data_IF_608210706616
#
_entry.id   IF_608210706616
#
_cell.length_a   1.000
_cell.length_b   1.000
_cell.length_c   1.000
_cell.angle_alpha   90.00
_cell.angle_beta   90.00
_cell.angle_gamma   90.00
#
_symmetry.space_group_name_H-M   'P 1'
#
loop_
_entity.id
_entity.type
_entity.pdbx_description
1 polymer ?
#
# COMPACT_ATOMS: atom_id res chain seq x y z
N UNK A 1 25.22 39.26 -28.80
CA UNK A 1 23.35 39.30 -28.81
C UNK A 1 22.84 38.54 -29.89
N UNK A 2 21.91 37.39 -29.36
CA UNK A 2 21.36 36.75 -30.29
C UNK A 2 20.62 35.38 -29.81
N UNK A 3 19.32 35.82 -30.12
CA UNK A 3 18.13 35.85 -28.45
C UNK A 3 17.23 33.94 -29.01
N UNK A 4 18.30 33.33 -28.95
CA UNK A 4 18.09 31.97 -29.78
C UNK A 4 18.38 30.82 -28.95
N UNK A 5 19.10 30.57 -27.99
CA UNK A 5 19.78 29.56 -27.53
C UNK A 5 19.34 28.53 -26.60
N UNK A 6 18.18 29.43 -25.80
CA UNK A 6 17.71 29.26 -24.87
C UNK A 6 16.60 27.94 -24.68
N UNK A 7 16.65 26.80 -25.85
CA UNK A 7 15.47 26.11 -26.22
C UNK A 7 16.20 25.07 -26.30
N UNK A 8 17.10 24.42 -25.17
CA UNK A 8 17.30 23.02 -24.79
C UNK A 8 17.44 22.42 -23.35
N UNK A 9 16.63 23.19 -22.78
CA UNK A 9 15.86 22.37 -21.31
C UNK A 9 14.46 21.63 -21.48
N UNK A 10 14.52 20.80 -22.12
CA UNK A 10 12.88 20.80 -22.43
C UNK A 10 13.53 19.11 -22.46
N UNK A 11 13.88 18.60 -21.16
CA UNK A 11 13.25 17.04 -20.44
C UNK A 11 14.03 16.87 -18.89
N UNK A 12 13.58 18.16 -18.70
CA UNK A 12 13.16 17.69 -16.91
C UNK A 12 12.58 16.25 -16.87
N UNK A 13 13.03 15.34 -16.01
CA UNK A 13 12.23 14.01 -15.44
C UNK A 13 10.99 14.39 -15.51
N UNK A 14 9.60 13.84 -16.11
CA UNK A 14 8.52 13.73 -15.97
C UNK A 14 8.37 12.95 -14.57
N UNK A 15 8.28 13.47 -13.50
CA UNK A 15 7.53 12.89 -12.51
C UNK A 15 6.36 12.87 -12.26
N UNK A 16 5.91 11.66 -13.19
CA UNK A 16 4.55 10.50 -13.29
C UNK A 16 4.64 9.70 -12.44
N UNK A 17 4.35 10.52 -10.77
CA UNK A 17 2.98 9.97 -10.65
C UNK A 17 2.64 9.15 -10.02
N UNK A 18 2.18 9.23 -8.61
CA UNK A 18 1.25 7.45 -7.91
C UNK A 18 1.08 6.72 -9.01
N UNK A 19 1.93 5.72 -8.72
CA UNK A 19 1.42 4.42 -9.91
C UNK A 19 0.75 3.86 -9.19
N UNK A 20 -1.00 4.24 -10.07
CA UNK A 20 -2.19 3.73 -9.71
C UNK A 20 -2.20 2.55 -9.95
N UNK A 21 -1.57 1.69 -9.57
CA UNK A 21 -1.60 -0.41 -10.10
C UNK A 21 -3.28 -0.47 -10.69
N UNK A 22 -3.58 -0.08 -11.82
CA UNK A 22 -4.51 -1.20 -12.35
C UNK A 22 -5.02 -2.03 -12.97
N UNK A 23 -5.67 -2.93 -13.71
CA UNK A 23 -5.93 -4.15 -14.30
C UNK A 23 -7.50 -4.29 -14.53
N UNK A 24 -7.48 -4.94 -16.10
CA UNK A 24 -8.90 -5.35 -16.33
C UNK A 24 -9.17 -6.40 -16.55
N UNK A 25 -10.13 -7.04 -16.24
CA UNK A 25 -10.18 -8.46 -16.62
C UNK A 25 -11.95 -9.17 -16.93
N UNK A 26 -12.03 -10.05 -17.42
CA UNK A 26 -13.04 -10.53 -18.55
C UNK A 26 -13.39 -12.12 -17.64
N UNK A 27 -14.89 -12.14 -16.88
CA UNK A 27 -15.27 -13.44 -16.32
C UNK A 27 -16.55 -13.70 -17.12
N UNK A 28 -16.87 -15.14 -16.79
CA UNK A 28 -18.44 -15.36 -16.69
C UNK A 28 -19.38 -15.05 -15.24
N UNK A 29 -18.68 -14.72 -14.41
CA UNK A 29 -19.24 -13.65 -13.59
C UNK A 29 -18.55 -12.52 -13.14
N UNK A 30 -19.26 -11.60 -11.79
CA UNK A 30 -18.44 -10.22 -11.29
C UNK A 30 -17.33 -11.48 -10.45
N UNK A 31 -17.72 -12.52 -10.01
CA UNK A 31 -16.49 -12.88 -8.79
C UNK A 31 -15.39 -13.22 -9.73
N UNK A 32 -15.55 -14.48 -10.75
CA UNK A 32 -14.58 -14.82 -11.78
C UNK A 32 -13.85 -13.62 -12.39
N UNK A 33 -14.60 -12.55 -12.42
CA UNK A 33 -13.72 -11.31 -13.73
C UNK A 33 -13.01 -10.84 -12.16
N UNK A 34 -13.36 -10.46 -10.91
CA UNK A 34 -12.93 -9.96 -9.50
C UNK A 34 -11.37 -10.77 -10.11
N UNK A 35 -11.16 -12.04 -9.39
CA UNK A 35 -10.29 -13.24 -9.24
C UNK A 35 -9.28 -12.69 -9.84
N UNK A 36 -9.72 -13.15 -11.32
CA UNK A 36 -8.95 -12.85 -12.45
C UNK A 36 -7.92 -11.46 -12.07
N UNK A 37 -8.70 -10.67 -11.77
CA UNK A 37 -7.98 -8.87 -11.70
C UNK A 37 -6.75 -9.32 -10.80
N UNK A 38 -7.33 -9.85 -9.72
CA UNK A 38 -6.78 -9.91 -8.49
C UNK A 38 -5.38 -10.83 -8.87
N UNK A 39 -5.31 -11.32 -9.39
CA UNK A 39 -4.37 -12.47 -9.95
C UNK A 39 -3.39 -11.99 -10.42
N UNK A 40 -3.56 -10.71 -11.78
CA UNK A 40 -2.83 -9.91 -12.34
C UNK A 40 -2.22 -9.08 -11.41
N UNK A 41 -3.06 -8.52 -10.38
CA UNK A 41 -2.21 -7.21 -9.66
C UNK A 41 -1.20 -8.19 -8.74
N UNK A 42 -1.76 -9.46 -8.48
CA UNK A 42 -0.48 -10.27 -7.18
C UNK A 42 0.85 -10.10 -8.28
N UNK A 43 0.94 -10.18 -9.61
CA UNK A 43 2.21 -10.20 -9.82
C UNK A 43 2.96 -8.67 -10.33
N UNK A 44 2.37 -7.91 -9.97
CA UNK A 44 2.98 -6.50 -10.03
C UNK A 44 2.61 -6.11 -8.67
N UNK A 45 1.96 -6.36 -7.54
CA UNK A 45 1.95 -6.01 -6.18
C UNK A 45 2.03 -7.38 -5.16
N UNK A 46 2.25 -8.14 -5.15
CA UNK A 46 2.91 -9.51 -4.19
C UNK A 46 1.78 -9.07 -3.09
N UNK A 47 2.17 -8.01 -2.64
CA UNK A 47 1.22 -8.03 -1.10
C UNK A 47 0.00 -7.46 -1.14
N UNK A 48 -0.49 -7.44 -2.26
CA UNK A 48 -1.83 -7.08 -2.47
C UNK A 48 -3.27 -8.62 -2.48
N UNK A 49 -4.07 -8.04 -1.55
CA UNK A 49 -5.29 -8.87 -1.01
C UNK A 49 -6.58 -8.03 -1.34
N UNK A 50 -7.62 -8.41 -1.64
CA UNK A 50 -8.94 -8.66 -2.02
C UNK A 50 -9.87 -7.30 -0.87
N UNK A 51 -9.21 -6.97 -0.13
CA UNK A 51 -9.51 -5.74 0.57
C UNK A 51 -8.81 -4.62 0.44
N UNK A 52 -7.85 -4.73 -0.49
CA UNK A 52 -6.95 -3.46 -0.68
C UNK A 52 -6.97 -3.08 -2.62
N UNK A 53 -8.40 -3.98 -2.93
CA UNK A 53 -8.73 -3.55 -4.15
C UNK A 53 -10.05 -2.99 -4.52
N UNK A 54 -10.38 -1.93 -5.15
CA UNK A 54 -11.66 -1.46 -5.85
C UNK A 54 -11.81 -1.69 -7.08
N UNK A 55 -12.93 -2.28 -6.81
CA UNK A 55 -13.78 -3.33 -8.41
C UNK A 55 -15.10 -2.64 -9.19
N UNK A 56 -14.48 -2.11 -9.81
CA UNK A 56 -15.97 -1.22 -10.36
C UNK A 56 -15.84 -2.25 -12.15
N UNK A 57 -17.48 -2.48 -12.58
CA UNK A 57 -18.22 -3.54 -13.16
C UNK A 57 -18.02 -2.42 -14.32
N UNK A 58 -16.97 -2.69 -15.40
CA UNK A 58 -16.92 -1.80 -16.60
C UNK A 58 -18.12 -2.16 -18.03
N UNK A 59 -18.15 -3.46 -17.56
CA UNK A 59 -19.41 -4.09 -18.80
C UNK A 59 -19.57 -5.18 -18.91
N UNK A 60 -20.89 -5.51 -18.27
CA UNK A 60 -21.69 -6.78 -18.45
C UNK A 60 -22.98 -6.96 -19.87
N UNK A 61 -22.31 -7.63 -20.47
CA UNK A 61 -22.57 -8.09 -21.94
C UNK A 61 -23.20 -9.63 -21.76
N UNK A 62 -24.65 -10.08 -22.36
CA UNK A 62 -24.58 -11.41 -22.25
C UNK A 62 -24.11 -11.87 -23.80
N UNK A 63 -23.02 -12.32 -24.27
CA UNK A 63 -22.62 -12.47 -25.40
C UNK A 63 -23.86 -13.89 -25.94
N UNK A 64 -24.72 -13.66 -26.77
CA UNK A 64 -25.42 -14.68 -27.31
C UNK A 64 -24.26 -15.55 -28.19
N UNK A 65 -24.11 -16.88 -28.44
CA UNK A 65 -23.20 -17.48 -29.10
C UNK A 65 -24.58 -17.84 -29.90
N UNK A 66 -23.78 -18.63 -31.85
CA UNK A 66 -24.32 -18.85 -32.67
C UNK A 66 -24.74 -20.13 -32.36
N UNK A 67 -24.96 -20.68 -30.93
CA UNK A 67 -25.86 -21.82 -30.92
C UNK A 67 -26.80 -21.97 -29.45
N UNK A 68 -27.27 -20.85 -29.95
CA UNK A 68 -28.78 -20.04 -28.55
C UNK A 68 -28.55 -20.52 -27.03
N UNK A 69 -27.04 -20.74 -26.76
CA UNK A 69 -26.44 -20.20 -25.49
C UNK A 69 -25.95 -19.39 -24.94
N UNK A 70 -26.36 -18.06 -24.49
CA UNK A 70 -25.87 -16.86 -24.25
C UNK A 70 -24.83 -17.08 -23.14
N UNK A 71 -23.46 -16.82 -23.16
CA UNK A 71 -22.73 -16.35 -21.86
C UNK A 71 -22.70 -15.43 -21.48
N UNK A 72 -22.89 -15.03 -20.16
CA UNK A 72 -22.80 -13.94 -19.33
C UNK A 72 -21.24 -13.33 -19.85
N UNK A 73 -20.66 -12.36 -19.71
CA UNK A 73 -19.29 -11.53 -19.66
C UNK A 73 -19.12 -10.85 -19.08
N UNK A 74 -18.51 -10.63 -17.85
CA UNK A 74 -18.39 -9.32 -17.11
C UNK A 74 -17.17 -8.86 -17.44
N UNK A 75 -17.22 -7.72 -17.52
CA UNK A 75 -15.66 -7.18 -17.27
C UNK A 75 -15.47 -6.10 -16.38
N UNK A 76 -14.51 -6.39 -15.51
CA UNK A 76 -14.36 -5.61 -14.01
C UNK A 76 -12.40 -4.93 -14.34
N UNK A 77 -12.75 -3.39 -13.76
CA UNK A 77 -11.55 -2.66 -13.84
C UNK A 77 -11.28 -2.96 -12.37
N UNK A 78 -10.32 -3.22 -11.84
CA UNK A 78 -9.75 -3.24 -10.40
C UNK A 78 -8.62 -2.36 -10.32
N UNK A 79 -8.94 -1.85 -9.32
CA UNK A 79 -7.85 -0.79 -8.92
C UNK A 79 -7.03 -0.87 -7.61
N UNK A 80 -5.84 -0.95 -7.10
CA UNK A 80 -5.22 -1.16 -6.03
C UNK A 80 -5.49 0.14 -5.39
N UNK A 81 -6.16 0.06 -4.14
CA UNK A 81 -5.77 1.93 -3.58
C UNK A 81 -4.63 1.71 -2.62
N UNK A 82 -4.05 3.26 -3.52
CA UNK A 82 -3.01 3.36 -2.68
C UNK A 82 -3.42 3.36 -1.28
N UNK A 83 -2.12 2.43 -0.46
CA UNK A 83 -2.40 1.71 1.49
C UNK A 83 -2.10 3.51 2.05
N UNK A 84 -2.72 4.62 1.64
CA UNK A 84 -2.96 5.25 2.87
C UNK A 84 -3.21 4.30 4.40
N UNK A 85 -2.43 4.26 5.03
CA UNK A 85 -2.58 3.75 6.10
C UNK A 85 -4.13 3.91 6.78
N UNK A 86 -4.34 2.81 6.91
CA UNK A 86 -6.45 2.18 7.05
C UNK A 86 -6.94 3.53 7.93
N UNK A 87 -7.28 4.05 7.97
CA UNK A 87 -8.55 4.90 8.69
C UNK A 87 -8.96 3.61 9.45
N UNK A 88 -8.35 3.38 10.88
CA UNK A 88 -9.01 2.24 11.40
C UNK A 88 -10.57 1.98 11.60
N UNK A 89 -11.15 1.16 11.65
CA UNK A 89 -12.51 0.86 11.18
C UNK A 89 -12.43 -0.39 12.30
N UNK A 90 -12.53 0.12 13.81
CA UNK A 90 -13.58 -0.55 14.52
C UNK A 90 -13.90 -2.44 15.09
N UNK A 91 -12.11 -2.65 15.32
CA UNK A 91 -12.32 -3.86 16.47
C UNK A 91 -11.18 -3.07 17.44
N UNK A 92 -11.39 -1.86 18.50
CA UNK A 92 -10.65 -1.47 19.20
C UNK A 92 -10.15 -2.17 20.23
N UNK A 93 -10.00 -3.47 20.61
CA UNK A 93 -9.25 -3.60 21.56
C UNK A 93 -8.58 -4.75 20.70
N UNK A 94 -8.52 -5.85 19.38
CA UNK A 94 -7.75 -6.24 18.79
C UNK A 94 -6.94 -5.23 18.08
N UNK A 95 -7.41 -4.51 17.30
CA UNK A 95 -6.76 -3.62 16.60
C UNK A 95 -5.76 -2.87 17.23
N UNK A 96 -6.01 -2.46 18.11
CA UNK A 96 -4.62 -2.10 19.13
C UNK A 96 -3.56 -2.71 19.38
N UNK A 97 -3.90 -4.09 19.80
CA UNK A 97 -3.47 -4.92 20.83
C UNK A 97 -2.21 -5.38 19.41
N UNK A 98 -2.78 -5.41 18.15
CA UNK A 98 -1.83 -5.85 16.89
C UNK A 98 -1.26 -4.53 16.46
N UNK A 99 -1.84 -3.62 16.66
CA UNK A 99 -0.76 -2.12 16.63
C UNK A 99 0.40 -1.93 17.36
N UNK A 100 0.18 -2.54 18.74
CA UNK A 100 1.17 -2.81 19.52
C UNK A 100 2.06 -3.65 19.18
N UNK A 101 1.95 -4.63 18.69
CA UNK A 101 2.39 -5.61 18.27
C UNK A 101 3.25 -5.37 17.07
N UNK A 102 2.63 -5.06 16.11
CA UNK A 102 3.34 -4.26 14.70
C UNK A 102 4.44 -3.22 15.13
N UNK A 103 4.01 -2.54 16.15
CA UNK A 103 4.59 -1.30 16.19
C UNK A 103 6.35 -1.75 16.97
N UNK A 104 6.00 -2.39 17.61
CA UNK A 104 6.97 -3.66 18.53
C UNK A 104 8.12 -4.09 17.75
N UNK A 105 7.62 -4.99 16.55
CA UNK A 105 8.04 -5.97 15.81
C UNK A 105 9.26 -4.72 14.87
N UNK A 106 8.25 -3.86 14.38
CA UNK A 106 9.15 -2.59 13.54
C UNK A 106 10.55 -2.18 13.93
N UNK A 107 9.97 -1.50 15.64
CA UNK A 107 11.11 -0.92 16.55
C UNK A 107 12.07 -1.98 16.22
N UNK A 108 11.93 -3.14 16.78
CA UNK A 108 13.05 -4.29 17.42
C UNK A 108 14.03 -4.63 16.16
N UNK A 109 13.42 -4.37 14.82
CA UNK A 109 13.99 -4.73 13.82
C UNK A 109 14.79 -3.17 13.41
N UNK A 110 14.29 -1.98 13.17
CA UNK A 110 15.10 -1.06 13.27
C UNK A 110 16.51 -1.03 14.39
N UNK A 111 16.08 -1.44 15.12
CA UNK A 111 17.41 -1.57 16.86
C UNK A 111 17.60 -2.71 16.29
N UNK A 112 18.10 -3.25 15.64
CA UNK A 112 18.60 -4.49 15.01
C UNK A 112 19.15 -4.20 13.91
N UNK A 113 18.77 -4.06 12.96
CA UNK A 113 19.71 -3.30 11.84
C UNK A 113 20.68 -2.34 11.99
N UNK A 114 20.28 -1.39 13.35
CA UNK A 114 21.25 -0.70 13.31
C UNK A 114 22.47 -0.68 14.15
N UNK A 115 22.47 -2.31 15.04
CA UNK A 115 23.33 -2.82 15.68
C UNK A 115 23.67 -1.59 16.82
N UNK A 116 22.37 -1.72 17.47
CA UNK A 116 21.88 -0.93 18.73
C UNK A 116 21.59 -2.28 19.43
N UNK A 117 22.35 -2.21 20.97
CA UNK A 117 21.78 -2.82 21.87
C UNK A 117 20.48 -2.09 22.63
N UNK A 118 19.15 -2.25 22.66
CA UNK A 118 18.08 -1.57 22.76
C UNK A 118 17.10 -2.49 23.20
N UNK A 119 16.70 -2.28 23.89
CA UNK A 119 15.29 -2.80 24.91
C UNK A 119 14.27 -2.21 24.02
N UNK A 120 12.71 -2.17 24.08
CA UNK A 120 11.97 -1.84 22.86
C UNK A 120 10.63 -2.58 23.91
N UNK A 121 10.07 -1.29 24.71
CA UNK A 121 8.82 -1.69 25.31
C UNK A 121 7.27 -0.51 24.42
N UNK A 122 5.90 -1.51 24.41
CA UNK A 122 5.23 -0.84 23.98
C UNK A 122 3.93 -0.77 25.35
N UNK A 123 3.72 0.14 24.85
CA UNK A 123 1.99 0.46 26.32
C UNK A 123 1.36 1.51 25.44
N UNK A 124 0.03 0.62 25.57
CA UNK A 124 -1.13 1.34 24.63
C UNK A 124 -1.44 2.52 26.15
N UNK A 125 -1.92 3.51 25.95
CA UNK A 125 -2.73 4.63 26.54
C UNK A 125 -3.87 4.94 26.10
N UNK A 126 -4.29 5.73 26.87
CA UNK A 126 -6.25 6.07 26.20
C UNK A 126 -6.26 7.19 25.44
N UNK A 127 -5.17 7.52 24.58
CA UNK A 127 -5.30 8.51 23.77
C UNK A 127 -3.82 8.20 22.68
N UNK A 128 -3.13 7.27 22.65
CA UNK A 128 -2.08 6.80 21.83
C UNK A 128 -1.50 5.71 22.33
N UNK A 129 -0.33 4.90 21.36
CA UNK A 129 0.49 4.31 21.89
C UNK A 129 2.02 4.78 22.23
N UNK A 130 2.24 4.29 23.27
CA UNK A 130 3.66 5.39 23.66
C UNK A 130 4.63 3.72 23.71
N UNK A 131 5.29 3.95 22.53
CA UNK A 131 6.98 3.18 22.72
C UNK A 131 8.19 3.48 23.37
N UNK A 132 8.83 2.88 24.13
CA UNK A 132 9.76 3.41 25.03
C UNK A 132 11.18 2.67 24.36
N UNK A 133 12.06 2.94 24.23
CA UNK A 133 13.76 2.37 23.74
C UNK A 133 14.69 2.87 24.82
N UNK A 134 15.38 1.91 25.38
CA UNK A 134 16.37 1.92 26.65
C UNK A 134 17.72 1.30 26.18
N UNK A 135 18.65 1.68 26.12
CA UNK A 135 19.94 1.31 25.84
C UNK A 135 21.12 2.12 26.03
N UNK A 136 22.49 1.55 25.61
CA UNK A 136 23.36 2.27 25.73
C UNK A 136 23.80 3.16 24.92
N UNK A 137 23.49 2.93 23.81
CA UNK A 137 23.88 3.70 22.38
C UNK A 137 22.56 4.35 21.29
N UNK A 138 21.91 4.72 22.16
CA UNK A 138 20.29 5.38 21.56
C UNK A 138 20.67 6.77 20.84
N UNK A 139 21.96 7.40 21.23
CA UNK A 139 22.13 8.79 20.52
C UNK A 139 22.34 8.97 18.81
N UNK A 140 22.18 7.45 18.29
CA UNK A 140 22.07 7.85 16.93
C UNK A 140 21.04 7.33 16.33
N UNK A 141 19.41 6.80 17.16
CA UNK A 141 18.30 6.91 17.06
C UNK A 141 17.74 8.86 17.20
N UNK A 142 17.98 9.27 18.06
CA UNK A 142 17.61 10.73 17.91
C UNK A 142 18.58 11.58 16.71
N UNK A 143 19.28 11.12 16.49
CA UNK A 143 20.38 12.14 15.17
C UNK A 143 20.75 13.17 15.38
N UNK A 144 21.78 14.38 14.58
CA UNK A 144 21.68 15.66 14.98
C UNK A 144 20.33 16.55 14.66
N UNK A 145 19.92 16.77 16.39
CA UNK A 145 18.71 18.01 16.16
C UNK A 145 17.58 16.71 15.87
N UNK A 146 17.11 15.70 15.95
CA UNK A 146 16.02 15.22 15.95
C UNK A 146 15.59 14.49 14.85
N UNK A 147 16.41 14.78 13.54
CA UNK A 147 16.00 14.26 12.66
C UNK A 147 15.78 12.68 11.94
N UNK A 148 16.33 11.97 13.26
CA UNK A 148 16.11 10.62 12.80
C UNK A 148 15.13 9.96 13.73
N UNK A 149 14.25 10.72 14.78
CA UNK A 149 13.23 10.62 15.22
C UNK A 149 11.92 10.61 14.17
N UNK A 150 12.28 12.06 13.91
CA UNK A 150 11.23 12.63 12.98
C UNK A 150 10.99 11.94 11.45
N UNK A 151 11.60 11.43 10.61
CA UNK A 151 11.56 10.30 9.85
C UNK A 151 10.92 9.26 9.68
#
# INVERSE_FOLDING_TARGET
>A
MDERDYADLGALHDMEGDTEFATVATGGSIEEARRKALEQLRKLVPSVTDTDIECVVVDETVRTGFLGRGRTLVQVEARVRPSAPAPLATSASDDVEHAAEDLRTFLERVVHLMDLAAEVTVTETSEALLAEIGGDDLGLLIGRHGQTIDA
#
